data_IF_951931948250
#
_entry.id   IF_951931948250
#
_cell.length_a   1.000
_cell.length_b   1.000
_cell.length_c   1.000
_cell.angle_alpha   90.00
_cell.angle_beta   90.00
_cell.angle_gamma   90.00
#
_symmetry.space_group_name_H-M   'P 1'
#
loop_
_entity.id
_entity.type
_entity.pdbx_description
1 polymer ?
#
# COMPACT_ATOMS: atom_id res chain seq x y z
N UNK A 1 -27.90 4.34 -18.42
CA UNK A 1 -27.52 3.27 -18.09
C UNK A 1 -25.55 3.74 -18.30
N UNK A 2 -25.26 3.80 -19.32
CA UNK A 2 -23.90 4.55 -19.68
C UNK A 2 -23.62 5.54 -19.41
N UNK A 3 -24.61 7.08 -19.45
CA UNK A 3 -24.44 8.00 -19.44
C UNK A 3 -24.44 8.14 -17.63
N UNK A 4 -25.25 7.31 -17.02
CA UNK A 4 -25.52 7.46 -15.76
C UNK A 4 -24.23 7.00 -14.99
N UNK A 5 -23.69 6.11 -15.46
CA UNK A 5 -22.42 5.32 -15.27
C UNK A 5 -21.15 6.55 -15.28
N UNK A 6 -20.78 6.98 -16.51
CA UNK A 6 -20.22 8.14 -16.69
C UNK A 6 -20.51 9.50 -15.55
N UNK A 7 -21.39 9.57 -15.67
CA UNK A 7 -21.90 10.61 -14.71
C UNK A 7 -21.44 10.42 -12.98
N UNK A 8 -21.52 8.99 -12.39
CA UNK A 8 -21.32 8.89 -11.68
C UNK A 8 -19.84 8.44 -11.46
N UNK A 9 -19.20 7.89 -12.21
CA UNK A 9 -17.34 8.28 -12.08
C UNK A 9 -16.58 9.47 -11.83
N UNK A 10 -17.40 10.77 -12.94
CA UNK A 10 -16.68 11.77 -13.06
C UNK A 10 -17.76 12.92 -11.75
N UNK A 11 -18.52 11.88 -10.69
CA UNK A 11 -18.79 12.29 -9.23
C UNK A 11 -17.43 12.52 -8.50
N UNK A 12 -17.09 13.39 -7.88
CA UNK A 12 -15.80 13.50 -7.13
C UNK A 12 -14.88 12.40 -7.34
N UNK A 13 -14.15 11.92 -6.77
CA UNK A 13 -12.83 11.56 -6.91
C UNK A 13 -12.65 10.14 -6.58
N UNK A 14 -13.88 9.12 -7.49
CA UNK A 14 -14.18 8.08 -7.47
C UNK A 14 -13.04 7.26 -8.52
N UNK A 15 -12.65 7.76 -9.57
CA UNK A 15 -11.77 7.19 -10.84
C UNK A 15 -10.17 7.16 -9.58
N UNK A 16 -9.87 8.30 -9.26
CA UNK A 16 -8.40 8.32 -8.67
C UNK A 16 -8.04 7.08 -7.42
N UNK A 17 -9.39 7.39 -6.70
CA UNK A 17 -10.00 6.17 -5.67
C UNK A 17 -9.95 4.54 -6.33
N UNK A 18 -10.48 4.62 -7.21
CA UNK A 18 -10.43 2.92 -7.70
C UNK A 18 -9.37 2.84 -8.27
N UNK A 19 -8.47 3.76 -9.03
CA UNK A 19 -6.80 3.55 -9.34
C UNK A 19 -6.15 3.29 -8.72
N UNK A 20 -6.16 4.24 -7.37
CA UNK A 20 -5.40 3.58 -6.58
C UNK A 20 -5.65 2.39 -5.43
N UNK A 21 -7.20 2.07 -5.47
CA UNK A 21 -7.43 0.19 -4.98
C UNK A 21 -6.94 -0.75 -5.92
N UNK A 22 -7.14 -0.58 -6.94
CA UNK A 22 -6.47 -1.64 -8.20
C UNK A 22 -4.93 -1.60 -8.19
N UNK A 23 -4.11 -0.39 -8.05
CA UNK A 23 -2.71 -0.44 -7.99
C UNK A 23 -2.02 -0.88 -6.64
N UNK A 24 -2.79 -0.75 -5.82
CA UNK A 24 -2.81 -1.08 -4.11
C UNK A 24 -2.56 -2.52 -4.60
N UNK A 25 -3.71 -3.23 -4.77
CA UNK A 25 -4.06 -4.51 -4.86
C UNK A 25 -3.06 -5.66 -5.50
N UNK A 26 -3.22 -4.69 -6.69
CA UNK A 26 -1.95 -5.65 -7.43
C UNK A 26 -0.57 -5.46 -6.78
N UNK A 27 -0.38 -4.70 -6.49
CA UNK A 27 1.06 -4.18 -5.98
C UNK A 27 1.26 -5.52 -4.47
N UNK A 28 0.21 -5.30 -3.69
CA UNK A 28 0.25 -6.67 -2.89
C UNK A 28 0.48 -8.13 -3.38
N UNK A 29 -0.04 -8.37 -4.46
CA UNK A 29 -0.41 -9.76 -5.66
C UNK A 29 1.20 -9.80 -5.69
N UNK A 30 2.05 -9.00 -5.74
CA UNK A 30 3.39 -8.87 -6.54
C UNK A 30 4.43 -9.21 -5.48
N UNK A 31 4.20 -8.30 -4.78
CA UNK A 31 4.89 -9.08 -3.01
C UNK A 31 4.42 -10.14 -2.50
N UNK A 32 3.00 -10.55 -2.66
CA UNK A 32 3.31 -12.39 -1.90
C UNK A 32 3.80 -13.20 -3.13
N UNK A 33 3.98 -12.65 -4.23
CA UNK A 33 4.44 -13.84 -5.36
C UNK A 33 6.12 -13.47 -4.81
N UNK A 34 6.76 -12.29 -4.59
CA UNK A 34 8.22 -12.09 -4.13
C UNK A 34 8.83 -13.28 -3.15
N UNK A 35 7.63 -13.29 -1.83
CA UNK A 35 7.96 -13.65 -0.50
C UNK A 35 7.78 -14.79 -0.48
N UNK A 36 6.38 -16.03 -1.52
CA UNK A 36 6.22 -17.08 -1.28
C UNK A 36 6.99 -17.56 -2.50
N UNK A 37 7.57 -17.24 -3.81
CA UNK A 37 8.78 -17.77 -4.35
C UNK A 37 10.43 -17.63 -3.81
N UNK A 38 10.55 -16.70 -3.45
CA UNK A 38 11.51 -15.96 -3.17
C UNK A 38 12.44 -16.17 -2.01
N UNK A 39 11.46 -15.86 -1.04
CA UNK A 39 11.71 -15.68 1.15
C UNK A 39 11.62 -16.98 1.90
N UNK A 40 10.11 -17.54 1.41
CA UNK A 40 9.60 -18.61 2.27
C UNK A 40 10.57 -19.67 1.66
N UNK A 41 11.07 -20.33 0.10
CA UNK A 41 12.26 -21.34 0.30
C UNK A 41 13.53 -21.01 0.78
N UNK A 42 14.17 -19.64 0.89
CA UNK A 42 15.49 -19.38 1.52
C UNK A 42 14.93 -19.90 2.95
N UNK A 43 14.04 -19.47 4.03
CA UNK A 43 14.06 -19.72 5.18
C UNK A 43 13.94 -20.99 5.43
N UNK A 44 12.98 -21.82 4.32
CA UNK A 44 13.46 -23.32 4.43
C UNK A 44 14.34 -23.86 4.99
N UNK A 45 15.20 -23.51 3.32
CA UNK A 45 16.77 -23.57 3.61
C UNK A 45 17.63 -23.88 4.91
N UNK A 46 17.20 -22.56 5.53
CA UNK A 46 17.73 -22.29 6.87
C UNK A 46 17.34 -22.64 8.02
N UNK A 47 16.53 -23.55 8.11
CA UNK A 47 15.47 -23.96 8.82
C UNK A 47 15.98 -25.79 8.24
N UNK A 48 16.37 -25.85 7.59
CA UNK A 48 16.35 -27.39 7.16
C UNK A 48 15.03 -28.36 7.01
N UNK A 49 14.07 -27.84 6.78
CA UNK A 49 12.20 -27.79 6.12
C UNK A 49 12.10 -27.58 5.22
N UNK A 50 11.87 -28.15 4.25
CA UNK A 50 11.78 -28.07 3.05
C UNK A 50 10.17 -27.11 2.52
N UNK A 51 9.77 -27.13 3.25
CA UNK A 51 8.62 -25.91 3.07
C UNK A 51 7.86 -25.81 4.75
N UNK A 52 7.81 -24.49 5.28
CA UNK A 52 7.66 -23.77 6.59
C UNK A 52 5.97 -24.76 6.83
N UNK A 53 5.34 -24.98 5.85
CA UNK A 53 3.65 -25.67 6.37
C UNK A 53 3.85 -26.64 7.09
N UNK A 54 5.28 -27.25 6.80
CA UNK A 54 5.92 -28.97 7.59
C UNK A 54 6.22 -29.40 9.23
N UNK A 55 7.10 -27.82 9.70
CA UNK A 55 6.83 -27.48 11.12
C UNK A 55 5.82 -27.66 12.16
N UNK A 56 6.17 -28.53 12.67
CA UNK A 56 4.89 -28.68 13.74
C UNK A 56 3.42 -28.93 13.44
N UNK A 57 3.69 -30.56 13.02
CA UNK A 57 2.13 -30.61 12.09
C UNK A 57 1.12 -31.56 13.91
N UNK A 58 0.53 -31.04 14.28
CA UNK A 58 -0.85 -31.38 14.74
C UNK A 58 -2.23 -31.39 13.94
N UNK A 59 -2.63 -32.42 13.78
CA UNK A 59 -3.61 -32.94 13.36
C UNK A 59 -3.76 -33.50 11.46
N UNK A 60 -4.73 -33.78 11.23
CA UNK A 60 -4.99 -34.99 10.16
C UNK A 60 -5.22 -33.92 8.98
N UNK A 61 -4.59 -33.96 7.93
CA UNK A 61 -5.02 -33.58 6.95
C UNK A 61 -6.36 -33.14 6.16
N UNK A 62 -6.46 -32.02 5.91
CA UNK A 62 -7.71 -31.52 5.12
C UNK A 62 -7.65 -32.05 4.12
N UNK A 63 -8.67 -32.74 3.42
CA UNK A 63 -8.85 -33.49 2.10
C UNK A 63 -9.32 -32.39 0.89
N UNK A 64 -9.69 -31.28 1.42
CA UNK A 64 -10.34 -30.52 0.54
C UNK A 64 -9.39 -29.13 0.29
N UNK A 65 -8.11 -29.22 0.66
CA UNK A 65 -7.24 -27.99 0.65
C UNK A 65 -5.59 -28.87 0.74
N UNK A 66 -5.90 -30.09 0.81
CA UNK A 66 -4.08 -30.38 1.27
C UNK A 66 -3.01 -29.96 2.08
N UNK A 67 -3.98 -29.23 2.76
CA UNK A 67 -3.26 -28.65 3.45
C UNK A 67 -3.20 -29.08 5.10
N UNK A 68 -2.39 -28.94 5.85
CA UNK A 68 -2.51 -29.61 6.88
C UNK A 68 -3.13 -29.02 7.81
N UNK A 69 -4.43 -29.32 8.69
CA UNK A 69 -5.23 -28.31 9.26
C UNK A 69 -4.80 -28.12 10.71
N UNK A 70 -3.78 -26.88 11.02
CA UNK A 70 -2.60 -26.21 11.94
C UNK A 70 -1.83 -26.50 12.14
N UNK A 71 -1.27 -26.61 11.53
CA UNK A 71 0.56 -26.35 11.25
C UNK A 71 1.09 -25.15 11.97
N UNK A 72 1.63 -25.02 13.23
CA UNK A 72 2.52 -23.89 14.06
C UNK A 72 3.21 -23.50 12.19
N UNK A 73 3.71 -23.86 11.56
CA UNK A 73 4.48 -23.30 10.80
C UNK A 73 4.06 -23.01 9.49
N UNK A 74 2.71 -23.17 9.45
CA UNK A 74 1.70 -22.05 8.47
C UNK A 74 1.43 -21.11 8.77
N UNK A 75 1.07 -20.65 9.90
CA UNK A 75 0.96 -19.62 11.07
C UNK A 75 2.27 -18.65 11.06
N UNK A 76 3.21 -19.41 11.21
CA UNK A 76 4.56 -18.70 11.09
C UNK A 76 4.98 -18.27 9.79
N UNK A 77 4.84 -19.04 8.64
CA UNK A 77 5.25 -18.17 7.73
C UNK A 77 4.04 -17.05 7.15
N UNK A 78 3.04 -16.98 7.62
CA UNK A 78 1.83 -16.08 7.09
C UNK A 78 2.26 -14.84 8.15
N UNK A 79 2.88 -14.81 9.45
CA UNK A 79 3.59 -13.93 10.18
C UNK A 79 4.77 -13.61 9.77
N UNK A 80 5.75 -14.44 8.80
CA UNK A 80 6.63 -13.66 8.06
C UNK A 80 6.33 -13.12 6.75
N UNK A 81 5.58 -14.00 6.10
CA UNK A 81 5.05 -12.73 4.90
C UNK A 81 4.58 -11.61 5.02
N UNK A 82 3.70 -11.31 6.43
CA UNK A 82 3.06 -10.15 6.46
C UNK A 82 4.13 -9.08 6.79
N UNK A 83 5.08 -9.46 7.88
CA UNK A 83 6.48 -8.84 8.35
C UNK A 83 7.20 -8.61 7.29
N UNK A 84 7.51 -8.67 6.16
CA UNK A 84 7.85 -8.80 4.85
C UNK A 84 7.05 -8.06 4.07
N UNK A 85 5.99 -8.24 3.73
CA UNK A 85 5.28 -6.95 2.90
C UNK A 85 5.20 -5.57 3.74
N UNK A 86 4.84 -5.57 4.79
CA UNK A 86 5.16 -4.55 6.14
C UNK A 86 6.42 -3.68 5.95
N UNK A 87 7.40 -4.29 5.83
CA UNK A 87 8.62 -4.07 5.80
C UNK A 87 9.09 -3.31 4.20
N UNK A 88 8.49 -4.39 2.92
CA UNK A 88 8.65 -3.53 1.60
C UNK A 88 7.67 -1.74 1.89
N UNK A 89 6.76 -2.15 1.85
CA UNK A 89 5.93 -0.89 2.51
C UNK A 89 6.56 0.08 3.03
N UNK A 90 7.28 -0.13 4.10
CA UNK A 90 7.95 1.02 4.55
C UNK A 90 9.16 1.48 3.78
N UNK A 91 9.80 0.26 3.52
CA UNK A 91 10.90 1.14 2.29
C UNK A 91 10.41 2.02 1.48
N UNK A 92 9.11 1.68 0.90
CA UNK A 92 8.48 2.22 -0.27
C UNK A 92 8.12 3.71 0.30
N UNK A 93 7.56 3.79 1.11
CA UNK A 93 6.96 5.25 1.99
C UNK A 93 8.50 5.78 2.70
N UNK A 94 9.64 5.03 3.41
CA UNK A 94 10.87 5.63 3.21
C UNK A 94 11.42 6.57 2.44
N UNK A 95 11.39 5.72 1.07
CA UNK A 95 11.89 6.11 -0.06
C UNK A 95 11.25 7.35 -0.80
N UNK A 96 10.26 6.93 -0.60
CA UNK A 96 9.09 8.65 -0.74
C UNK A 96 9.77 9.40 -0.18
N UNK A 97 9.87 9.64 0.95
CA UNK A 97 9.68 10.62 1.83
C UNK A 97 11.06 11.29 1.61
N UNK A 98 12.38 10.09 1.42
CA UNK A 98 13.67 10.90 1.66
C UNK A 98 13.56 11.40 0.06
N UNK A 99 12.71 10.72 -0.95
CA UNK A 99 12.71 11.96 -2.20
C UNK A 99 12.41 13.55 -2.07
N UNK A 100 11.28 13.45 -1.37
CA UNK A 100 10.54 14.20 -0.60
C UNK A 100 11.55 15.20 -0.36
N UNK A 101 12.39 14.83 1.04
CA UNK A 101 13.19 15.66 1.45
C UNK A 101 14.00 16.24 0.97
N UNK A 102 15.05 15.30 -0.07
CA UNK A 102 15.90 15.34 -0.93
C UNK A 102 15.36 16.27 -2.01
N UNK A 103 13.96 16.67 -2.57
CA UNK A 103 13.36 17.21 -3.64
C UNK A 103 12.68 18.68 -2.97
N UNK A 104 12.56 18.73 -1.81
CA UNK A 104 12.02 19.78 -0.80
C UNK A 104 12.56 20.59 0.18
N UNK A 105 13.54 21.44 -0.10
CA UNK A 105 13.60 22.85 0.19
C UNK A 105 12.99 23.90 -0.43
N UNK A 106 12.44 23.61 -1.53
CA UNK A 106 11.29 24.65 -2.03
C UNK A 106 10.39 23.91 -2.66
N UNK A 107 8.74 23.86 -2.84
CA UNK A 107 7.75 23.65 -3.18
C UNK A 107 6.98 22.04 -3.36
N UNK A 108 7.79 21.22 -2.61
CA UNK A 108 6.60 19.94 -2.12
C UNK A 108 5.21 20.11 -1.74
N UNK A 109 4.54 21.36 -1.25
CA UNK A 109 3.37 21.64 -0.88
C UNK A 109 2.78 21.71 -2.33
N UNK A 110 2.84 21.21 -3.50
CA UNK A 110 2.36 21.34 -4.72
C UNK A 110 1.86 20.14 -5.19
N UNK A 111 2.15 18.97 -4.19
CA UNK A 111 1.33 17.21 -4.97
C UNK A 111 -0.57 17.69 -4.99
N UNK A 112 -0.96 18.50 -3.73
CA UNK A 112 -2.33 19.13 -4.06
C UNK A 112 -2.11 20.49 -4.64
N UNK A 113 -2.97 20.56 -6.02
CA UNK A 113 -2.42 22.12 -6.27
C UNK A 113 -3.55 22.58 -5.24
N UNK A 114 -3.05 23.55 -5.26
CA UNK A 114 -3.75 24.39 -3.91
C UNK A 114 -5.21 24.16 -3.80
N UNK A 115 -5.97 23.79 -3.14
CA UNK A 115 -7.46 23.75 -3.07
C UNK A 115 -7.92 25.14 -3.63
N UNK A 116 -8.73 24.65 -4.56
CA UNK A 116 -9.26 26.19 -5.04
C UNK A 116 -9.28 27.67 -4.12
N UNK A 117 -10.30 26.78 -2.53
CA UNK A 117 -10.38 27.45 -1.66
C UNK A 117 -9.16 28.33 -0.75
N UNK A 118 -7.87 27.28 -0.96
CA UNK A 118 -6.78 28.02 -0.33
C UNK A 118 -6.49 29.24 -1.38
N UNK A 119 -6.45 29.07 -2.52
CA UNK A 119 -6.13 29.87 -3.79
C UNK A 119 -7.12 31.01 -3.68
N UNK A 120 -8.63 31.35 -3.15
CA UNK A 120 -9.51 32.06 -2.80
C UNK A 120 -8.88 32.87 -1.94
N UNK A 121 -8.40 31.71 -0.76
CA UNK A 121 -8.14 32.45 1.03
C UNK A 121 -6.93 33.54 0.51
N UNK A 122 -6.02 32.69 -0.33
CA UNK A 122 -4.63 33.59 -0.45
C UNK A 122 -4.89 35.08 -0.96
N UNK A 123 -6.26 34.93 -2.18
CA UNK A 123 -6.56 36.55 -3.12
C UNK A 123 -7.34 36.93 -2.20
N UNK A 124 -8.05 36.74 -0.86
CA UNK A 124 -9.24 37.40 -0.05
C UNK A 124 -7.87 37.98 0.80
N UNK A 125 -6.89 37.08 1.33
CA UNK A 125 -6.09 38.17 2.43
C UNK A 125 -5.40 39.47 1.71
N UNK A 126 -5.00 39.24 0.37
CA UNK A 126 -4.24 39.84 -0.46
C UNK A 126 -4.96 41.10 -0.87
N UNK A 127 -6.38 40.70 -0.70
CA UNK A 127 -7.05 42.05 -1.12
C UNK A 127 -7.53 42.39 0.11
N UNK A 128 -7.32 41.97 1.65
CA UNK A 128 -7.97 42.82 2.46
C UNK A 128 -6.40 43.70 3.08
N UNK A 129 -4.82 42.71 2.65
CA UNK A 129 -4.12 43.81 3.00
C UNK A 129 -4.10 44.82 2.26
N UNK A 130 -4.55 44.67 1.08
CA UNK A 130 -4.33 46.01 0.42
C UNK A 130 -5.47 47.31 0.88
N UNK A 131 -6.60 46.87 1.17
CA UNK A 131 -7.76 47.48 1.48
C UNK A 131 -7.32 48.14 3.16
N UNK A 132 -6.61 47.29 4.04
CA UNK A 132 -5.98 48.30 5.59
C UNK A 132 -4.61 49.10 5.15
N UNK A 133 -4.19 48.99 3.70
CA UNK A 133 -3.18 49.97 3.72
C UNK A 133 -3.04 51.36 3.35
N UNK A 134 -4.36 51.41 3.18
CA UNK A 134 -5.10 52.67 2.32
C UNK A 134 -5.98 53.30 3.82
#
# INVERSE_FOLDING_TARGET
MIKEFRNFINRGNVVELGVAFVMGASFKSLVDVFTKRLVEPVIGLFLNLPNLENLGLFGDIDPASGINAGSVGAFLGEVINYTIIAFVMFMVIKAYNHFEDVVGDDETEEVASESKEVVLLKEIRDGINNLSTK
#
